data_IF_944630211811
#
_entry.id   IF_944630211811
#
_cell.length_a   1.000
_cell.length_b   1.000
_cell.length_c   1.000
_cell.angle_alpha   90.00
_cell.angle_beta   90.00
_cell.angle_gamma   90.00
#
_symmetry.space_group_name_H-M   'P 1'
#
loop_
_entity.id
_entity.type
_entity.pdbx_description
1 polymer ?
#
# COMPACT_ATOMS: atom_id res chain seq x y z
N UNK A 1 -2.41 7.44 -12.75
CA UNK A 1 -2.81 7.83 -11.62
C UNK A 1 -1.40 7.64 -10.78
N UNK A 2 -0.54 8.27 -9.79
CA UNK A 2 0.40 8.33 -9.19
C UNK A 2 0.08 7.86 -7.66
N UNK A 3 0.22 7.08 -7.29
CA UNK A 3 -0.04 7.21 -5.63
C UNK A 3 0.97 7.17 -4.70
N UNK A 4 0.66 7.73 -3.64
CA UNK A 4 1.61 8.22 -2.60
C UNK A 4 0.84 7.95 -1.02
N UNK A 5 2.42 7.62 -0.56
CA UNK A 5 2.01 7.25 0.73
C UNK A 5 1.44 8.63 1.89
N UNK A 6 0.55 8.63 2.10
CA UNK A 6 0.18 10.44 3.11
C UNK A 6 1.11 10.29 4.16
N UNK A 7 1.65 8.52 4.61
CA UNK A 7 2.49 9.05 5.94
C UNK A 7 4.09 9.10 5.82
N UNK A 8 4.43 8.36 4.70
CA UNK A 8 6.13 8.99 4.26
C UNK A 8 6.35 9.31 3.29
N UNK A 9 5.35 9.68 2.44
CA UNK A 9 5.89 10.27 1.08
C UNK A 9 5.87 9.80 0.14
N UNK A 10 6.28 8.13 -0.21
CA UNK A 10 6.70 7.20 -0.84
C UNK A 10 5.69 7.29 -2.18
N UNK A 11 6.01 7.28 -3.37
CA UNK A 11 5.47 7.04 -4.58
C UNK A 11 5.47 6.30 -5.46
N UNK A 12 4.41 5.46 -6.28
CA UNK A 12 4.60 4.88 -7.08
C UNK A 12 4.01 5.28 -8.51
N UNK A 13 3.93 5.02 -9.49
CA UNK A 13 2.99 5.23 -10.98
C UNK A 13 1.89 4.39 -10.98
N UNK A 14 1.85 3.04 -10.19
CA UNK A 14 0.43 2.43 -9.80
C UNK A 14 0.07 2.37 -8.35
N UNK A 15 -1.06 2.03 -7.83
CA UNK A 15 -1.07 1.04 -6.33
C UNK A 15 -0.16 -0.01 -6.33
N UNK A 16 0.69 -0.08 -5.47
CA UNK A 16 1.26 -1.38 -5.29
C UNK A 16 1.15 -2.78 -4.90
N UNK A 17 0.01 -2.49 -4.38
CA UNK A 17 -1.09 -3.86 -4.29
C UNK A 17 -1.14 -4.65 -5.66
N UNK A 18 -1.20 -3.85 -6.53
CA UNK A 18 -1.97 -4.51 -7.78
C UNK A 18 -0.96 -5.19 -8.75
N UNK A 19 0.16 -4.93 -7.95
CA UNK A 19 1.37 -5.39 -9.00
C UNK A 19 1.64 -7.06 -8.88
N UNK A 20 0.87 -7.82 -7.75
CA UNK A 20 0.72 -8.94 -7.45
C UNK A 20 -0.89 -9.40 -8.02
N UNK A 21 -1.42 -10.64 -8.37
CA UNK A 21 -2.50 -11.10 -8.42
C UNK A 21 -3.24 -11.31 -7.15
N UNK A 22 -4.72 -11.34 -7.57
CA UNK A 22 -5.24 -11.24 -6.01
C UNK A 22 -6.05 -12.53 -5.50
N UNK A 23 -6.01 -13.09 -4.15
CA UNK A 23 -5.94 -14.35 -3.81
C UNK A 23 -7.48 -14.98 -3.65
N UNK A 24 -8.17 -13.76 -3.69
CA UNK A 24 -9.30 -13.43 -3.23
C UNK A 24 -9.88 -13.51 -4.51
N UNK A 25 -10.55 -13.07 -5.59
CA UNK A 25 -11.14 -12.69 -6.66
C UNK A 25 -10.45 -12.98 -8.09
N UNK A 26 -8.91 -13.10 -7.91
CA UNK A 26 -8.35 -14.21 -8.99
C UNK A 26 -8.45 -13.00 -9.92
N UNK A 27 -8.15 -11.48 -10.09
CA UNK A 27 -7.86 -10.85 -10.96
C UNK A 27 -6.30 -10.93 -10.98
N UNK A 28 -6.24 -10.86 -12.59
CA UNK A 28 -4.30 -10.19 -12.77
C UNK A 28 -3.64 -9.27 -12.17
N UNK A 29 -2.23 -8.92 -12.00
CA UNK A 29 -1.14 -7.86 -11.94
C UNK A 29 -1.89 -6.93 -12.61
N UNK A 30 -1.99 -5.64 -11.89
CA UNK A 30 -2.37 -4.49 -12.71
C UNK A 30 -4.02 -4.13 -12.98
N UNK A 31 -4.93 -5.21 -12.41
CA UNK A 31 -5.87 -4.87 -12.65
C UNK A 31 -6.85 -4.35 -11.26
N UNK A 32 -7.30 -4.00 -11.00
CA UNK A 32 -8.48 -3.43 -9.88
C UNK A 32 -9.12 -4.86 -8.92
N UNK A 33 -9.17 -4.85 -7.87
CA UNK A 33 -9.79 -5.69 -7.07
C UNK A 33 -11.57 -6.09 -7.97
N UNK A 34 -12.57 -7.02 -7.60
CA UNK A 34 -13.99 -7.02 -8.21
C UNK A 34 -14.84 -7.95 -6.72
N UNK A 35 -15.70 -6.93 -7.32
CA UNK A 35 -16.49 -7.58 -5.63
C UNK A 35 -17.46 -8.83 -6.43
N UNK A 36 -18.36 -9.53 -5.86
CA UNK A 36 -18.74 -10.77 -6.80
C UNK A 36 -19.67 -10.78 -7.66
N UNK A 37 -20.17 -9.69 -7.52
CA UNK A 37 -21.39 -9.31 -8.57
C UNK A 37 -20.58 -8.61 -9.92
N UNK A 38 -18.79 -8.63 -10.17
CA UNK A 38 -18.06 -8.40 -11.10
C UNK A 38 -17.71 -6.80 -11.27
N UNK A 39 -18.62 -6.14 -10.35
CA UNK A 39 -18.30 -4.85 -10.49
C UNK A 39 -16.40 -4.34 -9.94
N UNK A 40 -16.35 -3.23 -10.04
CA UNK A 40 -14.75 -2.67 -9.81
C UNK A 40 -15.35 -2.95 -8.10
N UNK A 41 -14.64 -3.09 -6.65
CA UNK A 41 -14.30 -2.61 -5.67
C UNK A 41 -13.91 -1.58 -5.57
N UNK A 42 -14.58 -0.92 -4.27
CA UNK A 42 -13.97 0.33 -3.98
C UNK A 42 -12.63 0.46 -3.59
N UNK A 43 -12.12 -1.09 -2.65
CA UNK A 43 -10.81 -0.91 -2.27
C UNK A 43 -10.42 -2.43 -2.38
N UNK A 44 -8.86 -2.53 -2.51
CA UNK A 44 -7.94 -3.74 -2.44
C UNK A 44 -8.45 -5.08 -1.58
N UNK A 45 -8.45 -6.02 -1.59
CA UNK A 45 -8.70 -6.97 -0.92
C UNK A 45 -7.69 -6.88 -0.15
N UNK A 46 -7.81 -7.25 1.48
CA UNK A 46 -6.48 -7.58 2.33
C UNK A 46 -5.60 -8.67 1.86
N UNK A 47 -5.92 -9.52 1.59
CA UNK A 47 -5.48 -10.57 1.38
C UNK A 47 -4.03 -10.68 0.01
N UNK A 48 -4.39 -9.34 -1.01
CA UNK A 48 -4.06 -9.05 -2.19
C UNK A 48 -2.71 -8.30 -1.46
N UNK A 49 -3.01 -7.59 -0.15
CA UNK A 49 -1.95 -6.22 -0.11
C UNK A 49 -0.73 -7.39 1.22
N UNK A 50 -1.53 -8.27 1.74
CA UNK A 50 -0.28 -9.68 2.05
C UNK A 50 0.16 -10.18 1.29
N UNK A 51 -0.05 -10.58 0.18
CA UNK A 51 0.51 -11.02 -1.11
C UNK A 51 1.47 -10.05 -1.19
N UNK A 52 0.95 -8.83 -1.76
CA UNK A 52 2.32 -7.47 -1.88
C UNK A 52 3.20 -7.28 -0.74
N UNK A 53 2.88 -7.16 0.30
CA UNK A 53 3.86 -7.40 1.00
C UNK A 53 4.81 -8.79 1.36
N UNK A 54 4.47 -9.83 1.09
CA UNK A 54 5.23 -11.15 1.17
C UNK A 54 5.71 -10.57 0.13
N UNK A 55 5.34 -10.73 -1.48
CA UNK A 55 6.36 -10.25 -2.54
C UNK A 55 7.50 -8.90 -2.22
N UNK A 56 7.08 -8.39 -1.70
CA UNK A 56 7.83 -7.29 -1.57
C UNK A 56 8.03 -6.11 -2.24
N UNK A 57 6.85 -6.06 -3.32
CA UNK A 57 6.71 -5.01 -3.65
C UNK A 57 5.66 -3.67 -2.86
N UNK A 58 4.96 -4.15 -2.07
CA UNK A 58 4.04 -3.20 -0.97
C UNK A 58 5.66 -3.71 -0.25
N UNK A 59 6.21 -2.31 1.06
CA UNK A 59 6.33 -2.24 2.33
C UNK A 59 5.69 -1.75 3.02
N UNK A 60 5.70 -2.07 4.56
CA UNK A 60 4.86 -1.77 5.49
C UNK A 60 5.75 0.06 5.77
N UNK A 61 4.82 1.37 5.85
CA UNK A 61 5.28 2.41 5.65
C UNK A 61 5.70 2.35 7.57
N UNK A 62 7.14 2.58 7.18
CA UNK A 62 8.23 2.92 8.40
C UNK A 62 8.48 4.19 7.98
N UNK A 63 7.63 5.43 8.79
CA UNK A 63 8.27 6.83 8.97
C UNK A 63 9.94 6.74 9.21
N UNK A 64 10.46 7.29 8.11
CA UNK A 64 11.93 7.90 8.79
C UNK A 64 11.76 8.87 10.07
N UNK A 65 12.96 8.37 10.59
CA UNK A 65 13.00 9.41 11.95
C UNK A 65 12.66 10.96 11.40
N UNK A 66 13.19 11.37 10.71
CA UNK A 66 13.44 12.77 10.38
C UNK A 66 12.30 13.16 9.54
N UNK A 67 10.93 13.23 10.77
CA UNK A 67 9.51 14.63 10.67
C UNK A 67 9.05 14.58 12.08
N UNK A 68 10.11 14.78 13.02
CA UNK A 68 9.81 15.62 14.08
C UNK A 68 11.03 16.51 14.58
N UNK A 69 11.42 17.80 14.46
CA UNK A 69 12.20 18.44 14.93
C UNK A 69 12.31 18.26 16.41
N UNK A 70 13.78 18.48 17.15
CA UNK A 70 13.89 19.05 18.21
C UNK A 70 12.68 18.59 19.47
N UNK A 71 12.86 17.70 20.14
CA UNK A 71 12.23 18.31 21.38
C UNK A 71 11.90 16.91 22.82
N UNK A 72 13.25 16.58 23.14
CA UNK A 72 13.39 15.83 24.41
C UNK A 72 14.63 15.85 24.82
N UNK A 73 15.70 16.69 24.84
CA UNK A 73 16.40 17.10 25.22
C UNK A 73 16.67 18.48 26.32
N UNK A 74 15.63 19.11 26.99
CA UNK A 74 15.80 19.77 27.96
C UNK A 74 14.92 20.15 28.36
N UNK A 75 14.58 19.02 30.02
CA UNK A 75 14.36 18.68 30.88
C UNK A 75 15.27 18.30 31.99
N UNK A 76 16.41 18.03 32.34
CA UNK A 76 16.93 18.24 33.16
C UNK A 76 17.06 18.99 34.06
#
# INVERSE_FOLDING_TARGET
MRFRCSRCGEAWPDHPVTRVPCPTCHVKAGTWCRRPSGHRAADLHIDREHAALAAGVLRICRPSPSSSTEQLALNL
#
